data_IF_647539304552
#
_entry.id   IF_647539304552
#
_cell.length_a   1.000
_cell.length_b   1.000
_cell.length_c   1.000
_cell.angle_alpha   90.00
_cell.angle_beta   90.00
_cell.angle_gamma   90.00
#
_symmetry.space_group_name_H-M   'P 1'
#
loop_
_entity.id
_entity.type
_entity.pdbx_description
1 polymer ?
#
# COMPACT_ATOMS: atom_id res chain seq x y z
N UNK A 1 -21.22 13.42 2.97
CA UNK A 1 -20.37 12.77 3.38
C UNK A 1 -19.81 12.27 2.33
N UNK A 2 -18.52 12.10 1.25
CA UNK A 2 -17.88 11.82 0.75
C UNK A 2 -17.93 10.17 0.45
N UNK A 3 -18.84 9.53 0.21
CA UNK A 3 -18.43 8.10 0.08
C UNK A 3 -16.97 7.46 -1.04
N UNK A 4 -16.16 7.26 -0.34
CA UNK A 4 -14.66 6.97 -1.10
C UNK A 4 -15.08 5.25 -1.44
N UNK A 5 -14.78 4.92 -2.66
CA UNK A 5 -15.18 3.45 -3.37
C UNK A 5 -14.11 2.92 -2.79
N UNK A 6 -14.32 1.77 -1.81
CA UNK A 6 -13.75 0.48 -1.47
C UNK A 6 -13.43 -0.26 -2.04
N UNK A 7 -12.23 -0.14 -2.46
CA UNK A 7 -11.25 -1.08 -3.80
C UNK A 7 -10.54 -2.19 -2.70
N UNK A 8 -10.91 -3.38 -2.75
CA UNK A 8 -10.46 -4.39 -1.81
C UNK A 8 -9.66 -5.33 -2.58
N UNK A 9 -8.61 -6.11 -2.28
CA UNK A 9 -7.43 -6.28 -3.08
C UNK A 9 -7.10 -7.38 -1.93
N UNK A 10 -8.26 -8.72 -1.90
CA UNK A 10 -8.23 -10.01 -0.82
C UNK A 10 -6.41 -10.87 -1.07
N UNK A 11 -6.25 -10.60 0.50
CA UNK A 11 -4.62 -11.49 0.19
C UNK A 11 -4.65 -12.59 1.10
N UNK A 12 -3.61 -13.69 1.46
CA UNK A 12 -3.14 -14.58 2.05
C UNK A 12 -1.78 -14.46 2.62
N UNK A 13 -2.08 -14.34 4.14
CA UNK A 13 -0.63 -14.15 4.78
C UNK A 13 0.51 -15.37 4.20
N UNK A 14 1.68 -15.27 4.04
CA UNK A 14 2.23 -15.50 3.80
C UNK A 14 3.66 -15.95 4.95
N UNK A 15 3.86 -17.02 5.00
CA UNK A 15 5.03 -18.13 6.00
C UNK A 15 5.86 -18.30 5.73
N UNK A 16 7.15 -17.45 6.39
CA UNK A 16 8.74 -18.19 5.97
C UNK A 16 8.96 -19.18 7.28
N UNK A 17 9.26 -20.46 6.96
CA UNK A 17 9.18 -21.34 8.42
C UNK A 17 11.01 -21.19 8.36
N UNK A 18 11.26 -21.71 9.38
CA UNK A 18 12.62 -22.26 9.85
C UNK A 18 12.49 -23.37 11.00
N UNK A 19 13.54 -24.02 10.52
CA UNK A 19 13.73 -24.93 11.58
C UNK A 19 13.49 -24.79 13.02
N UNK A 20 12.80 -25.58 13.46
CA UNK A 20 13.01 -25.05 15.35
C UNK A 20 12.40 -23.85 15.61
N UNK A 21 12.08 -22.82 14.50
CA UNK A 21 11.85 -21.75 15.01
C UNK A 21 10.03 -21.28 14.29
N UNK A 22 9.38 -20.10 15.06
CA UNK A 22 8.21 -19.66 14.97
C UNK A 22 8.32 -19.20 13.59
N UNK A 23 7.06 -19.26 12.98
CA UNK A 23 7.15 -18.83 11.38
C UNK A 23 7.33 -17.28 11.48
N UNK A 24 7.78 -16.72 10.32
CA UNK A 24 7.69 -15.49 10.57
C UNK A 24 6.01 -14.98 8.95
N UNK A 25 5.29 -14.15 9.58
CA UNK A 25 4.41 -13.82 8.56
C UNK A 25 4.15 -12.87 7.84
N UNK A 26 4.30 -12.89 6.66
CA UNK A 26 4.53 -11.73 5.83
C UNK A 26 3.20 -11.33 4.67
N UNK A 27 2.63 -10.02 5.22
CA UNK A 27 1.75 -9.10 4.18
C UNK A 27 2.68 -8.96 2.68
N UNK A 28 2.47 -8.99 1.65
CA UNK A 28 2.93 -8.25 0.37
C UNK A 28 2.17 -7.12 0.21
N UNK A 29 2.10 -6.33 -0.65
CA UNK A 29 1.66 -5.16 -1.24
C UNK A 29 0.93 -6.13 -2.69
N UNK A 30 -0.12 -5.66 -3.25
CA UNK A 30 -0.66 -6.07 -4.66
C UNK A 30 -0.17 -4.79 -5.14
N UNK A 31 0.66 -5.15 -6.53
CA UNK A 31 1.11 -4.21 -6.97
C UNK A 31 0.30 -3.48 -7.91
N UNK A 32 -0.97 -3.46 -8.34
CA UNK A 32 -1.98 -2.34 -8.37
C UNK A 32 -1.97 -1.52 -7.72
N UNK A 33 -1.86 -2.20 -6.01
CA UNK A 33 -1.96 -0.97 -4.79
C UNK A 33 -0.58 -0.28 -4.72
N UNK A 34 0.20 -0.55 -4.49
CA UNK A 34 1.44 -0.16 -4.97
C UNK A 34 1.83 1.10 -5.78
N UNK A 35 1.12 0.41 -6.83
CA UNK A 35 1.52 1.81 -7.92
C UNK A 35 0.63 2.72 -7.82
N UNK A 36 -0.77 2.70 -7.51
CA UNK A 36 -1.63 3.52 -7.25
C UNK A 36 -1.38 4.55 -6.51
N UNK A 37 -0.73 4.25 -4.90
CA UNK A 37 0.02 5.45 -3.81
C UNK A 37 1.02 5.06 -4.22
N UNK A 38 1.75 5.15 -4.86
CA UNK A 38 2.98 5.46 -4.93
C UNK A 38 4.26 4.87 -3.97
N UNK A 39 3.83 3.70 -3.90
CA UNK A 39 4.47 2.79 -2.60
C UNK A 39 5.56 2.37 -2.64
N UNK A 40 7.08 2.99 -2.47
CA UNK A 40 8.46 3.06 -2.00
C UNK A 40 8.84 1.86 -1.39
N UNK A 41 10.25 1.36 -2.11
CA UNK A 41 10.77 0.43 -0.58
C UNK A 41 11.41 1.28 0.18
N UNK A 42 11.45 0.92 1.27
CA UNK A 42 11.89 1.39 2.34
C UNK A 42 10.98 2.70 3.23
N UNK A 43 10.06 2.41 2.31
CA UNK A 43 8.76 3.30 3.25
C UNK A 43 8.69 2.97 5.11
N UNK A 44 8.96 3.72 5.41
CA UNK A 44 8.06 3.97 7.36
C UNK A 44 7.02 3.12 7.40
N UNK A 45 6.69 2.30 7.93
CA UNK A 45 4.89 1.89 7.79
C UNK A 45 4.84 1.11 9.40
N UNK A 46 3.40 1.52 9.97
CA UNK A 46 3.20 1.25 11.35
C UNK A 46 1.93 0.29 11.18
N UNK A 47 1.81 -0.93 11.63
CA UNK A 47 0.35 -1.34 11.73
C UNK A 47 -0.33 -0.73 13.08
N UNK A 48 -1.62 -0.46 12.86
CA UNK A 48 -2.30 -0.06 14.23
C UNK A 48 -3.43 -0.97 14.57
N UNK A 49 -3.34 -1.68 15.15
CA UNK A 49 -4.55 -3.18 15.66
C UNK A 49 -6.10 -2.16 15.96
N UNK A 50 -7.13 -2.34 15.35
CA UNK A 50 -8.09 -2.01 15.63
C UNK A 50 -8.92 -2.10 16.53
N UNK A 51 -9.21 -3.31 15.95
CA UNK A 51 -10.04 -5.16 16.90
C UNK A 51 -8.92 -6.50 16.45
N UNK A 52 -9.46 -7.45 16.52
CA UNK A 52 -9.05 -8.56 16.70
C UNK A 52 -9.56 -9.39 15.07
N UNK A 53 -10.07 -8.69 14.35
CA UNK A 53 -10.47 -8.49 12.86
C UNK A 53 -9.99 -7.57 11.63
N UNK A 54 -9.39 -6.41 12.47
CA UNK A 54 -9.01 -5.30 11.71
C UNK A 54 -7.75 -4.66 11.87
N UNK A 55 -6.62 -4.51 11.15
CA UNK A 55 -5.71 -4.11 11.20
C UNK A 55 -5.36 -2.31 9.73
N UNK A 56 -4.93 -1.69 10.31
CA UNK A 56 -4.66 -0.79 9.77
C UNK A 56 -3.23 -0.29 9.42
N UNK A 57 -3.04 0.56 7.96
CA UNK A 57 -1.34 0.37 7.92
C UNK A 57 -1.47 1.67 7.92
N UNK A 58 -0.39 2.31 8.54
CA UNK A 58 0.00 4.09 8.44
C UNK A 58 1.04 3.85 8.10
N UNK A 59 1.05 5.19 7.06
CA UNK A 59 2.63 5.62 6.34
C UNK A 59 2.92 6.91 6.65
N UNK A 60 4.19 6.43 7.78
CA UNK A 60 4.27 7.89 8.12
C UNK A 60 5.52 8.84 7.43
N UNK A 61 6.05 8.43 6.19
CA UNK A 61 6.46 9.57 4.83
C UNK A 61 6.11 9.34 3.73
N UNK A 62 5.15 9.23 3.45
CA UNK A 62 4.00 9.14 2.21
C UNK A 62 5.26 9.72 1.34
N UNK A 63 5.95 9.67 0.27
CA UNK A 63 6.19 10.45 -1.10
C UNK A 63 5.31 11.33 -1.44
N UNK A 64 5.72 12.26 -1.81
CA UNK A 64 5.01 13.74 -1.98
C UNK A 64 4.01 13.48 -3.22
N UNK A 65 2.76 12.99 -3.34
CA UNK A 65 1.96 13.14 -4.30
C UNK A 65 2.28 13.90 -5.40
N UNK A 66 2.86 13.03 -6.76
CA UNK A 66 3.63 13.63 -8.23
C UNK A 66 2.49 14.05 -8.80
N UNK A 67 1.84 15.62 -8.84
CA UNK A 67 0.68 15.72 -9.76
C UNK A 67 1.28 15.78 -11.01
N UNK A 68 1.02 15.04 -11.95
CA UNK A 68 1.76 14.43 -13.44
C UNK A 68 0.69 15.78 -13.95
N UNK A 69 1.53 17.39 -14.15
CA UNK A 69 0.95 18.27 -15.02
C UNK A 69 1.19 17.72 -16.29
N UNK A 70 -0.21 17.53 -16.91
CA UNK A 70 -0.86 17.31 -17.88
C UNK A 70 0.18 18.16 -18.73
N UNK A 71 0.97 18.17 -19.44
CA UNK A 71 1.53 19.31 -20.83
C UNK A 71 0.43 19.38 -21.22
N UNK A 72 -0.09 20.29 -21.89
CA UNK A 72 -0.83 20.77 -23.26
C UNK A 72 -0.48 20.80 -24.06
N UNK A 73 0.52 20.24 -24.53
CA UNK A 73 0.77 19.47 -26.36
C UNK A 73 -0.19 20.77 -27.09
N UNK A 74 -0.11 22.10 -26.55
CA UNK A 74 -0.57 22.80 -27.81
C UNK A 74 -0.22 22.37 -29.65
N UNK A 75 -0.56 21.92 -30.06
CA UNK A 75 -0.22 21.62 -31.79
C UNK A 75 -1.26 23.11 -32.02
N UNK A 76 -0.19 23.66 -32.50
CA UNK A 76 -0.46 24.77 -33.13
C UNK A 76 0.08 24.60 -34.39
N UNK A 77 -0.69 24.75 -35.24
CA UNK A 77 -0.86 25.09 -37.09
C UNK A 77 0.15 24.69 -37.60
#
# INVERSE_FOLDING_TARGET
MKETPSIVYPLKIQAIRSKGQTPKLYVYFPQALAAAINLEAGELVQWELLDRGELHLLRHQPPRAIAKKRSATSREN
#
